data_IF_518768634195
#
_entry.id   IF_518768634195
#
_cell.length_a   1.000
_cell.length_b   1.000
_cell.length_c   1.000
_cell.angle_alpha   90.00
_cell.angle_beta   90.00
_cell.angle_gamma   90.00
#
_symmetry.space_group_name_H-M   'P 1'
#
loop_
_entity.id
_entity.type
_entity.pdbx_description
1 polymer ?
#
# COMPACT_ATOMS: atom_id res chain seq x y z
N UNK A 1 -3.66 10.34 20.88
CA UNK A 1 -2.79 10.83 19.22
C UNK A 1 -3.08 9.29 18.66
N UNK A 2 -3.59 9.30 17.63
CA UNK A 2 -3.83 7.93 16.78
C UNK A 2 -2.94 6.91 16.50
N UNK A 3 -2.31 5.80 16.91
CA UNK A 3 -1.24 5.32 17.16
C UNK A 3 -0.80 4.12 15.75
N UNK A 4 -1.42 4.57 15.06
CA UNK A 4 -1.32 3.66 13.50
C UNK A 4 -1.00 5.08 12.35
N UNK A 5 0.32 4.56 12.31
CA UNK A 5 0.62 5.64 10.70
C UNK A 5 1.31 4.53 10.00
N UNK A 6 0.65 4.72 8.54
CA UNK A 6 0.85 4.47 7.66
C UNK A 6 1.49 5.91 6.67
N UNK A 7 2.73 5.32 6.66
CA UNK A 7 3.92 6.51 6.28
C UNK A 7 3.98 6.10 4.81
N UNK A 8 4.09 6.81 3.45
CA UNK A 8 4.76 6.58 2.32
C UNK A 8 5.54 7.91 1.99
N UNK A 9 6.53 8.31 2.48
CA UNK A 9 7.57 9.12 1.82
C UNK A 9 7.43 9.21 0.30
N UNK A 10 7.20 10.72 -0.69
CA UNK A 10 7.37 10.53 -1.61
C UNK A 10 8.41 9.56 -2.78
N UNK A 11 7.27 8.71 -3.46
CA UNK A 11 7.98 7.86 -4.10
C UNK A 11 8.58 7.91 -5.55
N UNK A 12 9.69 8.09 -5.57
CA UNK A 12 10.31 8.64 -7.17
C UNK A 12 9.97 6.93 -7.69
N UNK A 13 9.72 6.35 -8.68
CA UNK A 13 9.79 4.92 -9.05
C UNK A 13 10.06 5.11 -10.77
N UNK A 14 10.58 3.81 -11.00
CA UNK A 14 10.71 3.64 -12.61
C UNK A 14 9.42 3.02 -12.63
N UNK A 15 8.40 3.35 -14.03
CA UNK A 15 7.23 3.12 -14.13
C UNK A 15 7.03 1.59 -14.84
N UNK A 16 7.36 0.49 -13.81
CA UNK A 16 7.19 -0.41 -14.82
C UNK A 16 5.57 -1.14 -13.88
N UNK A 17 5.04 -2.08 -14.44
CA UNK A 17 3.69 -2.24 -13.79
C UNK A 17 4.08 -3.93 -13.28
N UNK A 18 5.10 -3.96 -12.57
CA UNK A 18 5.50 -5.09 -11.73
C UNK A 18 6.59 -4.62 -10.43
N UNK A 19 6.62 -5.05 -9.27
CA UNK A 19 7.62 -5.12 -8.12
C UNK A 19 8.77 -4.87 -9.02
N UNK A 20 9.84 -3.89 -9.03
CA UNK A 20 11.05 -3.42 -8.92
C UNK A 20 11.73 -4.14 -7.45
N UNK A 21 13.18 -5.00 -7.91
CA UNK A 21 13.49 -6.02 -7.02
C UNK A 21 14.90 -5.80 -6.95
N UNK A 22 15.48 -5.62 -5.81
CA UNK A 22 16.75 -5.79 -6.04
C UNK A 22 17.54 -7.42 -6.31
N UNK A 23 18.64 -7.80 -6.36
CA UNK A 23 18.89 -8.97 -6.87
C UNK A 23 18.70 -9.65 -6.03
N UNK A 24 18.36 -9.33 -4.65
CA UNK A 24 18.06 -10.36 -3.65
C UNK A 24 16.96 -10.93 -3.27
N UNK A 25 15.43 -10.21 -4.54
CA UNK A 25 14.37 -10.18 -4.34
C UNK A 25 13.52 -9.27 -3.35
N UNK A 26 14.03 -8.42 -3.29
CA UNK A 26 13.18 -7.41 -2.15
C UNK A 26 13.08 -5.90 -2.89
N UNK A 27 11.92 -6.14 -2.66
CA UNK A 27 11.35 -4.79 -3.68
C UNK A 27 11.43 -3.42 -2.90
N UNK A 28 11.44 -2.45 -4.15
CA UNK A 28 12.14 -1.23 -4.06
C UNK A 28 11.11 0.02 -3.13
N UNK A 29 10.47 -0.30 -3.69
CA UNK A 29 9.46 0.73 -3.07
C UNK A 29 8.02 -0.29 -2.61
N UNK A 30 7.77 -0.13 -1.30
CA UNK A 30 7.11 -0.45 -0.28
C UNK A 30 6.10 0.43 0.83
N UNK A 31 4.91 -0.32 0.93
CA UNK A 31 4.30 0.53 2.10
C UNK A 31 4.40 -0.09 3.16
N UNK A 32 4.84 0.25 4.58
CA UNK A 32 5.45 -0.28 5.46
C UNK A 32 4.17 -0.23 6.63
N UNK A 33 4.02 -0.95 7.27
CA UNK A 33 2.92 -1.20 8.08
C UNK A 33 4.17 -1.56 9.74
N UNK A 34 3.90 -0.72 10.23
CA UNK A 34 4.46 -0.70 11.64
C UNK A 34 3.30 -1.96 12.33
N UNK A 35 3.89 -2.43 13.64
CA UNK A 35 2.62 -3.02 14.29
C UNK A 35 1.75 -2.30 14.90
N UNK A 36 0.46 -2.76 13.78
CA UNK A 36 -0.65 -1.85 14.05
C UNK A 36 -1.70 -2.46 15.72
N UNK A 37 -2.08 -1.44 15.73
CA UNK A 37 -2.62 -1.63 17.14
C UNK A 37 -4.37 -1.68 17.27
N UNK A 38 -5.25 -2.31 17.57
CA UNK A 38 -6.50 -2.13 17.72
C UNK A 38 -6.82 -1.13 18.75
N UNK A 39 -8.07 -0.84 19.09
CA UNK A 39 -8.64 -0.27 19.79
C UNK A 39 -8.83 -0.23 21.38
N UNK A 40 -8.61 -1.72 21.82
CA UNK A 40 -7.89 -2.48 22.84
C UNK A 40 -6.99 -2.04 23.07
N UNK A 41 -6.13 -2.35 22.43
CA UNK A 41 -4.78 -2.01 22.59
C UNK A 41 -3.68 -3.14 22.34
N UNK A 42 -4.48 -3.91 21.70
CA UNK A 42 -3.72 -5.32 21.43
C UNK A 42 -3.16 -5.25 20.17
N UNK A 43 -2.65 -6.18 19.61
CA UNK A 43 -1.74 -6.41 18.49
C UNK A 43 -3.04 -6.76 17.42
N UNK A 44 -3.01 -5.94 16.05
CA UNK A 44 -3.86 -6.31 14.63
C UNK A 44 -2.52 -7.77 14.36
N UNK A 45 -3.80 -8.72 13.40
CA UNK A 45 -3.00 -10.31 12.96
C UNK A 45 -3.59 -10.55 11.71
N UNK A 46 -2.94 -10.93 11.30
CA UNK A 46 -3.27 -11.70 9.93
C UNK A 46 -4.21 -11.02 9.01
N UNK A 47 -4.88 -11.34 8.39
CA UNK A 47 -5.73 -10.47 7.36
C UNK A 47 -6.49 -9.67 7.62
N UNK A 48 -6.02 -8.27 7.11
CA UNK A 48 -6.71 -6.83 7.39
C UNK A 48 -7.83 -6.85 5.79
N UNK A 49 -9.05 -5.64 5.83
CA UNK A 49 -9.80 -5.44 5.14
C UNK A 49 -9.27 -4.14 4.43
N UNK A 50 -8.85 -3.72 3.88
CA UNK A 50 -8.71 -2.26 3.34
C UNK A 50 -9.09 -1.84 2.25
N UNK A 51 -9.09 -0.46 2.32
CA UNK A 51 -9.64 -0.15 0.56
C UNK A 51 -9.02 0.94 0.22
N UNK A 52 -7.72 0.53 -1.23
CA UNK A 52 -7.01 1.22 -2.02
C UNK A 52 -8.17 2.31 -2.81
N UNK A 53 -7.38 3.81 -2.61
CA UNK A 53 -8.26 5.07 -3.40
C UNK A 53 -7.35 5.65 -4.16
N UNK A 54 -7.47 5.49 -5.35
CA UNK A 54 -6.55 6.79 -6.59
C UNK A 54 -7.65 7.64 -6.45
N UNK A 55 -6.74 9.07 -6.25
CA UNK A 55 -7.63 10.36 -6.95
C UNK A 55 -7.43 10.33 -8.21
N UNK A 56 -8.76 11.08 -8.17
CA UNK A 56 -9.43 10.84 -9.74
C UNK A 56 -8.22 12.30 -10.57
N UNK A 57 -7.42 12.80 -10.22
CA UNK A 57 -6.45 13.90 -10.65
C UNK A 57 -4.78 13.16 -10.80
N UNK A 58 -4.70 11.66 -10.53
CA UNK A 58 -3.60 11.42 -10.56
C UNK A 58 -3.20 10.86 -11.67
N UNK A 59 -1.79 11.07 -12.08
CA UNK A 59 -1.58 10.74 -13.75
C UNK A 59 -1.61 9.52 -14.23
N UNK A 60 -1.51 8.13 -13.04
CA UNK A 60 -1.55 7.11 -13.40
C UNK A 60 -2.23 6.38 -12.30
N UNK A 61 -2.48 4.91 -12.17
CA UNK A 61 -3.05 4.26 -11.46
C UNK A 61 -2.08 3.54 -10.27
N UNK A 62 -2.10 3.04 -9.22
CA UNK A 62 -1.30 2.23 -8.74
C UNK A 62 -1.89 0.90 -8.57
N UNK A 63 -1.14 0.00 -8.12
CA UNK A 63 -1.18 -1.60 -7.72
C UNK A 63 -0.32 -1.37 -6.43
N UNK A 64 -1.38 -2.31 -5.52
CA UNK A 64 -0.87 -2.85 -3.74
C UNK A 64 -0.63 -4.05 -3.40
N UNK A 65 -0.31 -4.56 -3.24
CA UNK A 65 -0.23 -6.31 -2.69
C UNK A 65 -1.22 -6.87 -3.94
N UNK A 66 -0.88 -7.19 -5.26
CA UNK A 66 -1.35 -7.14 -6.39
C UNK A 66 -2.88 -6.95 -6.84
N UNK A 67 -3.55 -5.87 -6.18
CA UNK A 67 -4.56 -5.31 -6.63
C UNK A 67 -4.04 -3.68 -7.13
N UNK A 68 -4.73 -3.51 -8.98
CA UNK A 68 -4.63 -2.44 -9.07
C UNK A 68 -5.61 -1.28 -9.14
N UNK A 69 -5.97 -0.36 -8.54
CA UNK A 69 -6.98 0.74 -9.02
C UNK A 69 -6.48 1.73 -10.22
N UNK A 70 -7.29 2.18 -10.94
CA UNK A 70 -7.12 3.50 -11.47
C UNK A 70 -7.21 4.54 -11.04
N UNK A 71 -7.40 6.14 -11.89
CA UNK A 71 -7.35 6.84 -11.15
C UNK A 71 -8.88 7.09 -10.94
N UNK A 72 -9.44 7.90 -9.68
CA UNK A 72 -10.71 8.20 -9.45
C UNK A 72 -11.29 6.86 -8.80
N UNK A 73 -10.39 5.87 -8.87
CA UNK A 73 -11.24 4.27 -8.52
C UNK A 73 -11.04 3.79 -7.06
N UNK A 74 -11.53 2.93 -6.66
CA UNK A 74 -11.44 2.78 -5.07
C UNK A 74 -11.72 0.62 -5.29
N UNK A 75 -10.70 0.09 -4.63
CA UNK A 75 -10.94 -1.18 -4.70
C UNK A 75 -10.53 -1.92 -3.31
N UNK A 76 -10.92 -3.11 -3.20
CA UNK A 76 -10.83 -3.89 -1.91
C UNK A 76 -9.54 -4.40 -1.63
N UNK A 77 -8.81 -4.10 -1.36
CA UNK A 77 -7.27 -5.32 -0.76
C UNK A 77 -7.15 -5.39 0.71
N UNK A 78 -6.57 -6.78 0.54
CA UNK A 78 -6.39 -7.31 1.73
C UNK A 78 -4.88 -7.32 1.90
N UNK A 79 -4.50 -6.46 3.40
CA UNK A 79 -2.92 -6.69 3.79
C UNK A 79 -3.10 -8.00 4.58
N UNK A 80 -1.92 -8.90 4.57
CA UNK A 80 -1.52 -9.81 5.82
C UNK A 80 -0.55 -9.45 6.66
N UNK A 81 -1.19 -9.18 7.84
CA UNK A 81 -0.14 -8.56 8.50
C UNK A 81 0.57 -9.52 9.42
N UNK A 82 0.10 -11.05 9.46
CA UNK A 82 0.65 -12.03 9.91
C UNK A 82 0.40 -12.19 11.36
N UNK A 83 1.51 -12.68 12.28
CA UNK A 83 1.39 -12.24 13.99
C UNK A 83 1.78 -10.97 14.70
N UNK A 84 1.36 -10.28 13.38
CA UNK A 84 0.97 -8.34 14.07
C UNK A 84 2.52 -7.95 13.99
N UNK A 85 3.38 -8.48 13.64
CA UNK A 85 5.32 -7.67 13.68
C UNK A 85 5.25 -6.76 12.05
N UNK A 86 6.15 -5.79 12.23
CA UNK A 86 5.81 -5.05 10.88
C UNK A 86 5.94 -5.71 9.40
N UNK A 87 5.53 -5.04 8.84
CA UNK A 87 5.39 -5.29 7.27
C UNK A 87 5.41 -4.94 6.55
N UNK A 88 6.08 -5.11 5.19
CA UNK A 88 6.18 -4.78 3.88
C UNK A 88 5.55 -4.83 2.50
N UNK A 89 4.54 -4.09 2.46
CA UNK A 89 3.44 -4.51 0.86
C UNK A 89 3.83 -3.39 -0.34
N UNK A 90 4.38 -4.32 -1.70
CA UNK A 90 4.76 -3.66 -2.88
C UNK A 90 3.68 -2.61 -3.15
N UNK A 91 4.55 -1.84 -3.95
CA UNK A 91 3.44 -0.56 -4.45
C UNK A 91 4.33 -0.36 -5.83
N UNK A 92 3.68 -0.07 -6.85
CA UNK A 92 4.46 0.35 -8.27
C UNK A 92 3.12 0.51 -9.22
N UNK A 93 3.46 1.54 -9.86
CA UNK A 93 2.32 2.15 -11.23
C UNK A 93 1.69 0.72 -11.55
N UNK A 94 0.45 0.69 -11.95
CA UNK A 94 -0.37 -0.27 -12.97
C UNK A 94 -0.12 -0.39 -14.30
N UNK A 95 0.59 0.67 -14.54
CA UNK A 95 0.60 0.94 -16.28
C UNK A 95 2.09 1.20 -16.47
N UNK A 96 3.07 0.33 -17.30
CA UNK A 96 4.65 0.63 -17.72
C UNK A 96 4.77 1.81 -18.72
N UNK A 97 5.78 2.68 -18.12
CA UNK A 97 6.17 3.47 -18.95
C UNK A 97 5.36 5.08 -19.05
N UNK A 98 4.92 5.22 -17.27
CA UNK A 98 3.73 6.36 -17.49
C UNK A 98 4.70 7.53 -16.75
N UNK A 99 4.54 8.36 -16.84
CA UNK A 99 5.12 9.79 -15.83
C UNK A 99 3.99 10.53 -15.52
N UNK A 100 4.51 11.14 -13.90
CA UNK A 100 4.06 11.86 -13.68
C UNK A 100 3.77 11.55 -12.17
N UNK A 101 2.88 12.28 -11.33
CA UNK A 101 2.38 11.80 -9.81
C UNK A 101 1.79 11.28 -9.85
N UNK A 102 1.10 10.23 -8.77
CA UNK A 102 0.04 9.65 -8.40
C UNK A 102 -0.70 9.83 -6.81
N UNK A 103 -1.41 10.27 -6.60
CA UNK A 103 -1.96 10.25 -5.19
C UNK A 103 -2.92 9.21 -5.03
N UNK A 104 -2.63 8.76 -3.61
CA UNK A 104 -3.99 7.45 -3.23
C UNK A 104 -3.82 7.94 -1.53
N UNK A 105 -4.53 6.61 -1.04
CA UNK A 105 -4.66 6.50 0.02
C UNK A 105 -5.31 4.76 -0.09
N UNK A 106 -4.54 3.99 1.35
CA UNK A 106 -5.01 2.96 2.02
C UNK A 106 -5.72 3.17 3.13
N UNK A 107 -6.69 2.84 3.28
CA UNK A 107 -7.79 3.21 4.57
C UNK A 107 -8.00 1.93 5.03
N UNK A 108 -7.83 1.15 5.95
CA UNK A 108 -8.18 0.13 7.36
C UNK A 108 -9.09 0.61 7.75
N UNK A 109 -10.48 0.33 8.21
CA UNK A 109 -11.50 0.86 8.59
C UNK A 109 -11.48 0.57 9.87
N UNK A 110 -11.57 -0.85 9.93
CA UNK A 110 -11.37 -1.33 11.33
C UNK A 110 -9.93 -2.74 11.63
N UNK A 111 -9.37 -2.38 12.73
CA UNK A 111 -8.00 -3.61 12.56
C UNK A 111 -8.88 -5.00 13.59
N UNK A 112 -8.69 -5.76 12.93
CA UNK A 112 -8.98 -7.26 13.63
C UNK A 112 -8.19 -7.94 14.04
#
# INVERSE_FOLDING_TARGET
MPNNLVRLENLKTISVSTALKTSDDTPLAVLYASQLRKKDGSIATGKQDAILTVRKDAAFGVTVNGVSAAPGESKNVQLDLGLGDSRSFPIFPSTSGVVGTSEFMLNIEELK
#
